data_IF_726635978508
#
_entry.id   IF_726635978508
#
_cell.length_a   1.000
_cell.length_b   1.000
_cell.length_c   1.000
_cell.angle_alpha   90.00
_cell.angle_beta   90.00
_cell.angle_gamma   90.00
#
_symmetry.space_group_name_H-M   'P 1'
#
loop_
_entity.id
_entity.type
_entity.pdbx_description
1 polymer ?
#
# COMPACT_ATOMS: atom_id res chain seq x y z
N UNK A 1 -4.71 -11.00 19.79
CA UNK A 1 -4.87 -9.61 19.90
C UNK A 1 -5.38 -9.16 21.45
N UNK A 2 -5.93 -8.35 21.48
CA UNK A 2 -6.47 -7.71 22.62
C UNK A 2 -7.62 -7.53 21.88
N UNK A 3 -9.05 -7.90 22.58
CA UNK A 3 -10.42 -7.80 22.14
C UNK A 3 -10.82 -6.37 22.50
N UNK A 4 -11.40 -5.49 21.49
CA UNK A 4 -12.03 -4.03 22.01
C UNK A 4 -13.73 -4.43 22.19
N UNK A 5 -14.02 -3.39 23.06
CA UNK A 5 -15.59 -3.03 22.88
C UNK A 5 -16.28 -1.53 23.37
N UNK A 6 -16.90 -1.10 22.34
CA UNK A 6 -17.77 -0.16 22.58
C UNK A 6 -18.38 0.25 23.61
N UNK A 7 -18.25 1.04 24.59
CA UNK A 7 -18.59 1.04 25.77
C UNK A 7 -19.79 2.35 25.75
N UNK A 8 -20.90 2.07 26.25
CA UNK A 8 -22.08 2.91 26.63
C UNK A 8 -21.64 3.39 28.05
N UNK A 9 -21.49 4.95 28.50
CA UNK A 9 -21.24 5.04 29.90
C UNK A 9 -22.52 5.73 30.22
N UNK A 10 -22.22 4.85 31.11
CA UNK A 10 -23.57 5.12 32.17
C UNK A 10 -23.89 6.42 32.69
N UNK A 11 -24.92 7.36 32.27
CA UNK A 11 -25.12 8.47 32.89
C UNK A 11 -24.62 9.75 32.03
N UNK A 12 -23.38 9.19 30.58
CA UNK A 12 -24.00 10.07 29.68
C UNK A 12 -24.62 9.97 28.40
N UNK A 13 -24.42 10.31 27.62
CA UNK A 13 -25.19 10.52 25.92
C UNK A 13 -23.81 9.49 25.18
N UNK A 14 -24.91 9.25 24.14
CA UNK A 14 -23.97 8.26 23.28
C UNK A 14 -22.67 8.92 22.26
N UNK A 15 -22.56 10.07 22.46
CA UNK A 15 -21.32 10.87 21.90
C UNK A 15 -20.23 10.93 22.65
N UNK A 16 -20.24 10.29 23.97
CA UNK A 16 -19.37 9.51 24.73
C UNK A 16 -18.59 8.15 24.74
N UNK A 17 -19.72 7.46 23.89
CA UNK A 17 -19.09 6.17 23.46
C UNK A 17 -17.80 6.49 23.13
N UNK A 18 -16.84 5.20 23.76
CA UNK A 18 -15.69 4.81 23.49
C UNK A 18 -14.78 3.63 23.23
N UNK A 19 -14.07 3.39 22.40
CA UNK A 19 -13.67 2.07 22.18
C UNK A 19 -12.43 1.54 23.22
N UNK A 20 -12.80 0.61 24.48
CA UNK A 20 -11.89 0.10 25.66
C UNK A 20 -11.52 -0.83 25.44
N UNK A 21 -9.97 -1.12 25.35
CA UNK A 21 -10.13 -2.61 25.45
C UNK A 21 -9.91 -3.54 26.57
N UNK A 22 -10.52 -4.97 26.20
CA UNK A 22 -10.87 -6.23 26.94
C UNK A 22 -9.98 -6.16 28.09
N UNK A 23 -8.72 -5.91 28.41
CA UNK A 23 -8.20 -6.49 29.50
C UNK A 23 -8.91 -4.86 30.52
N UNK A 24 -9.32 -3.62 30.15
CA UNK A 24 -9.38 -2.38 30.96
C UNK A 24 -10.88 -2.72 31.51
N UNK A 25 -11.95 -3.62 31.25
CA UNK A 25 -13.27 -3.94 31.31
C UNK A 25 -13.09 -4.95 32.76
N UNK A 26 -13.69 -4.76 33.82
CA UNK A 26 -13.68 -4.92 34.97
C UNK A 26 -15.46 -5.38 35.62
N UNK A 27 -15.82 -5.80 33.79
CA UNK A 27 -17.65 -6.48 34.24
C UNK A 27 -17.49 -8.15 32.64
N UNK A 28 -16.92 -8.90 33.43
CA UNK A 28 -16.48 -10.29 32.50
C UNK A 28 -18.13 -10.62 32.48
N UNK A 29 -19.13 -10.45 33.28
CA UNK A 29 -20.68 -11.00 33.13
C UNK A 29 -21.18 -10.23 31.79
N UNK A 30 -21.00 -8.96 31.67
CA UNK A 30 -21.73 -8.17 30.93
C UNK A 30 -20.76 -8.42 29.72
N UNK A 31 -19.98 -8.61 29.51
CA UNK A 31 -19.13 -9.27 28.25
C UNK A 31 -19.50 -10.15 27.77
N UNK A 32 -19.60 -11.77 28.41
CA UNK A 32 -20.01 -12.49 28.35
C UNK A 32 -21.54 -12.84 27.46
N UNK A 33 -21.88 -11.95 28.32
CA UNK A 33 -23.38 -11.81 27.96
C UNK A 33 -23.70 -11.01 26.56
N UNK A 34 -22.67 -10.60 26.35
CA UNK A 34 -23.05 -9.41 25.04
C UNK A 34 -22.66 -10.31 24.23
N UNK A 35 -21.04 -10.98 23.88
CA UNK A 35 -20.58 -11.68 23.29
C UNK A 35 -21.82 -12.80 23.02
N UNK A 36 -22.59 -13.89 23.85
CA UNK A 36 -23.80 -14.70 23.65
C UNK A 36 -24.90 -14.18 22.81
N UNK A 37 -25.49 -12.73 23.11
CA UNK A 37 -26.20 -12.63 22.16
C UNK A 37 -26.02 -12.05 20.26
N UNK A 38 -24.81 -11.73 20.58
CA UNK A 38 -24.00 -11.63 19.29
C UNK A 38 -24.07 -12.61 18.51
N UNK A 39 -23.91 -13.59 18.90
CA UNK A 39 -23.79 -14.91 18.61
C UNK A 39 -25.21 -15.47 17.85
N UNK A 40 -25.88 -15.37 18.61
CA UNK A 40 -27.63 -15.34 18.46
C UNK A 40 -28.14 -14.80 17.50
N UNK A 41 -27.58 -13.56 17.53
CA UNK A 41 -28.07 -12.40 16.48
C UNK A 41 -27.86 -13.28 15.19
N UNK A 42 -26.37 -13.33 15.22
CA UNK A 42 -25.72 -13.64 13.63
C UNK A 42 -26.06 -15.26 13.13
N UNK A 43 -26.99 -16.53 14.01
CA UNK A 43 -27.55 -17.34 13.97
C UNK A 43 -29.03 -17.33 13.16
N UNK A 44 -29.63 -16.13 14.08
CA UNK A 44 -31.08 -16.19 13.54
C UNK A 44 -31.48 -15.05 12.04
N UNK A 45 -29.94 -14.08 11.78
CA UNK A 45 -29.92 -13.26 10.27
C UNK A 45 -29.61 -14.32 9.31
N UNK A 46 -29.19 -15.77 9.29
CA UNK A 46 -28.83 -16.76 8.59
C UNK A 46 -30.16 -17.72 8.06
N UNK A 47 -31.39 -17.57 8.48
CA UNK A 47 -32.34 -18.42 8.46
C UNK A 47 -33.36 -17.95 7.92
N UNK A 48 -33.27 -16.46 7.26
CA UNK A 48 -34.69 -16.13 6.28
C UNK A 48 -34.00 -15.70 4.82
N UNK A 49 -34.75 -16.03 3.99
CA UNK A 49 -34.49 -15.85 2.77
C UNK A 49 -34.30 -16.81 1.44
N UNK A 50 -34.90 -17.69 2.08
CA UNK A 50 -35.19 -18.81 0.45
C UNK A 50 -35.98 -18.88 -0.49
N UNK A 51 -35.49 -17.83 -1.83
CA UNK A 51 -36.53 -18.47 -2.66
C UNK A 51 -35.82 -17.67 -4.19
N UNK A 52 -35.15 -18.71 -5.07
CA UNK A 52 -34.96 -18.83 -6.63
C UNK A 52 -34.77 -17.71 -7.63
N UNK A 53 -33.73 -17.94 -8.08
CA UNK A 53 -33.01 -18.21 -9.81
C UNK A 53 -32.97 -16.32 -10.12
N UNK A 54 -31.67 -16.05 -10.81
CA UNK A 54 -31.29 -16.00 -12.04
C UNK A 54 -29.50 -16.12 -11.88
N UNK A 55 -29.18 -16.53 -12.93
CA UNK A 55 -27.89 -17.04 -12.69
C UNK A 55 -26.71 -15.75 -13.07
N UNK A 56 -26.11 -15.22 -12.20
CA UNK A 56 -25.03 -14.64 -12.41
C UNK A 56 -23.60 -15.26 -11.84
N UNK A 57 -22.50 -15.31 -12.27
CA UNK A 57 -21.22 -16.30 -12.30
C UNK A 57 -20.59 -16.26 -11.50
N UNK A 58 -21.21 -16.83 -9.57
CA UNK A 58 -20.56 -17.02 -8.70
C UNK A 58 -19.00 -16.83 -8.69
N UNK A 59 -18.57 -15.88 -7.92
CA UNK A 59 -17.49 -15.58 -7.23
C UNK A 59 -16.84 -17.05 -6.48
N UNK A 60 -15.75 -17.49 -7.07
CA UNK A 60 -14.90 -18.74 -6.56
C UNK A 60 -14.87 -18.91 -4.95
N UNK A 61 -15.81 -19.14 -4.34
CA UNK A 61 -15.91 -19.38 -2.75
C UNK A 61 -14.71 -19.99 -2.83
N UNK A 62 -13.49 -19.87 -2.44
CA UNK A 62 -12.31 -21.48 -1.70
C UNK A 62 -13.16 -21.93 -0.57
N UNK A 63 -13.54 -22.70 -0.99
CA UNK A 63 -14.13 -24.07 0.02
C UNK A 63 -13.12 -25.11 0.14
N UNK A 64 -12.09 -24.82 0.38
CA UNK A 64 -10.69 -25.66 0.78
C UNK A 64 -10.67 -25.23 2.37
N UNK A 65 -10.35 -26.04 3.21
CA UNK A 65 -9.85 -25.75 4.34
C UNK A 65 -8.24 -24.54 4.34
N UNK A 66 -8.52 -23.81 5.04
CA UNK A 66 -7.09 -23.32 5.36
C UNK A 66 -5.94 -24.05 5.79
N UNK A 67 -4.72 -24.02 5.42
CA UNK A 67 -3.64 -24.75 6.04
C UNK A 67 -3.04 -24.19 7.13
N UNK A 68 -2.46 -25.06 8.11
CA UNK A 68 -2.17 -24.20 9.36
C UNK A 68 -1.06 -22.63 9.11
N UNK A 69 -0.69 -22.84 7.95
CA UNK A 69 0.60 -21.71 7.92
C UNK A 69 0.18 -20.44 6.98
N UNK A 70 -1.01 -20.73 6.56
CA UNK A 70 -2.41 -19.65 6.01
C UNK A 70 -3.02 -19.00 6.71
N UNK A 71 -2.99 -19.44 8.27
CA UNK A 71 -4.25 -19.47 9.39
C UNK A 71 -2.93 -18.63 10.24
N UNK A 72 -2.25 -19.28 10.33
CA UNK A 72 -1.14 -18.03 11.00
C UNK A 72 -0.69 -17.14 10.32
N UNK A 73 -0.59 -16.89 8.75
CA UNK A 73 -0.10 -15.56 8.23
C UNK A 73 -1.17 -14.95 8.21
N UNK A 74 -2.48 -15.02 8.09
CA UNK A 74 -4.02 -14.35 8.60
C UNK A 74 -4.05 -13.61 9.94
N UNK A 75 -3.67 -14.28 10.85
CA UNK A 75 -3.61 -14.25 12.27
C UNK A 75 -2.37 -12.86 12.45
N UNK A 76 -1.44 -13.31 11.71
CA UNK A 76 -0.18 -12.31 11.77
C UNK A 76 -0.71 -11.41 11.42
N UNK A 77 -1.30 -10.84 10.22
CA UNK A 77 -1.64 -10.07 9.11
C UNK A 77 -2.84 -9.11 9.84
N UNK A 78 -3.71 -9.34 10.74
CA UNK A 78 -4.85 -9.47 11.57
C UNK A 78 -4.40 -8.56 12.59
N UNK A 79 -2.84 -8.61 12.97
CA UNK A 79 -2.39 -7.62 14.66
C UNK A 79 -1.89 -6.73 13.97
N UNK A 80 -0.95 -6.60 12.51
CA UNK A 80 0.24 -6.14 12.43
C UNK A 80 -0.38 -4.90 11.10
N UNK A 81 -1.69 -5.34 10.41
CA UNK A 81 -2.22 -4.50 9.45
C UNK A 81 -3.41 -3.75 9.62
N UNK A 82 -3.27 -2.61 10.02
CA UNK A 82 -4.40 -2.00 10.45
C UNK A 82 -4.58 -0.52 10.09
N UNK A 83 -4.60 -0.45 8.52
CA UNK A 83 -4.52 0.66 7.42
C UNK A 83 -5.44 0.22 6.99
N UNK A 84 -6.35 -0.75 6.44
CA UNK A 84 -7.48 -0.92 5.63
C UNK A 84 -8.14 -2.16 6.04
N UNK A 85 -8.95 -2.74 5.10
CA UNK A 85 -9.76 -4.16 5.86
C UNK A 85 -9.05 -5.38 5.73
N UNK A 86 -9.30 -6.01 6.16
CA UNK A 86 -8.16 -7.39 6.57
C UNK A 86 -7.62 -7.78 5.20
N UNK A 87 -6.57 -8.41 5.28
CA UNK A 87 -5.91 -9.15 4.07
C UNK A 87 -6.35 -10.57 4.44
N UNK A 88 -6.35 -11.44 3.10
CA UNK A 88 -6.30 -12.81 3.05
C UNK A 88 -5.21 -13.17 2.32
N UNK A 89 -4.70 -14.74 3.11
CA UNK A 89 -3.60 -15.22 2.29
C UNK A 89 -4.56 -16.30 1.90
N UNK A 90 -3.86 -16.68 0.58
CA UNK A 90 -4.60 -18.35 0.09
C UNK A 90 -2.94 -18.30 -0.49
N UNK A 91 -2.66 -19.98 -0.21
CA UNK A 91 -1.27 -21.08 -0.35
C UNK A 91 -1.88 -21.89 -0.73
N UNK A 92 -2.57 -22.09 -1.96
CA UNK A 92 -2.86 -23.57 -2.66
C UNK A 92 -1.16 -24.38 -3.40
N UNK A 93 -0.21 -23.88 -3.00
CA UNK A 93 0.93 -24.01 -4.17
C UNK A 93 1.83 -25.13 -3.10
N UNK A 94 2.25 -24.87 -1.69
CA UNK A 94 2.96 -25.34 -1.16
C UNK A 94 3.16 -25.18 0.10
N UNK A 95 4.15 -25.33 1.40
CA UNK A 95 3.96 -25.08 2.93
C UNK A 95 4.38 -23.51 3.35
N UNK A 96 4.90 -22.82 2.28
CA UNK A 96 5.08 -21.35 3.18
C UNK A 96 4.21 -20.63 3.72
N UNK A 97 4.65 -20.30 4.76
CA UNK A 97 4.20 -19.15 5.78
C UNK A 97 4.46 -17.83 5.73
N UNK A 98 4.51 -16.89 6.57
CA UNK A 98 4.90 -15.67 6.32
C UNK A 98 6.47 -16.03 6.44
N UNK A 99 6.56 -14.97 5.37
CA UNK A 99 8.26 -14.87 5.25
C UNK A 99 9.05 -14.88 5.55
N UNK A 100 10.15 -15.22 6.30
CA UNK A 100 11.28 -15.26 7.16
C UNK A 100 11.88 -13.82 6.69
N UNK A 101 12.19 -13.17 7.82
CA UNK A 101 13.46 -12.06 8.29
C UNK A 101 12.09 -10.58 7.64
N UNK A 102 10.92 -10.88 7.53
CA UNK A 102 9.68 -9.86 7.10
C UNK A 102 8.71 -9.33 8.26
N UNK A 103 8.60 -8.20 8.30
CA UNK A 103 7.86 -7.28 9.71
C UNK A 103 6.74 -6.84 8.90
N UNK A 104 5.21 -7.13 9.13
CA UNK A 104 4.19 -5.99 8.18
C UNK A 104 4.88 -4.74 9.07
N UNK A 105 4.41 -3.07 8.79
CA UNK A 105 4.27 -2.43 9.18
C UNK A 105 3.95 -1.65 8.10
N UNK A 106 2.43 -0.37 8.98
CA UNK A 106 2.04 0.16 7.95
C UNK A 106 1.91 1.83 8.08
N UNK A 107 3.73 1.96 8.47
CA UNK A 107 4.36 3.46 8.19
C UNK A 107 5.76 3.18 7.96
N UNK A 108 6.10 4.60 7.83
CA UNK A 108 7.69 4.49 7.39
C UNK A 108 8.40 4.73 8.44
N UNK A 109 9.42 3.37 8.75
CA UNK A 109 10.92 3.77 10.06
C UNK A 109 12.18 4.41 9.38
N UNK A 110 12.72 5.20 9.72
CA UNK A 110 13.15 6.21 9.32
C UNK A 110 15.00 6.07 10.17
N UNK A 111 15.26 5.34 9.42
CA UNK A 111 16.91 4.97 9.31
C UNK A 111 18.02 6.34 10.15
N UNK A 112 19.04 5.79 10.37
CA UNK A 112 20.02 6.92 10.74
C UNK A 112 20.06 7.68 9.40
N UNK A 113 20.47 8.79 9.84
CA UNK A 113 20.80 10.16 8.88
C UNK A 113 19.50 10.65 8.45
N UNK A 114 18.59 10.35 8.38
CA UNK A 114 17.10 10.62 7.56
C UNK A 114 16.37 11.61 8.89
N UNK A 115 15.91 12.89 8.21
CA UNK A 115 14.99 13.95 8.68
C UNK A 115 13.73 12.87 9.24
N UNK A 116 13.28 12.89 10.67
CA UNK A 116 12.41 12.52 11.15
C UNK A 116 10.75 13.80 10.80
N UNK A 117 9.74 13.12 10.74
CA UNK A 117 8.39 14.11 9.83
C UNK A 117 8.26 15.50 11.16
N UNK A 118 8.60 15.30 12.70
CA UNK A 118 8.87 15.96 13.74
C UNK A 118 9.88 17.35 13.24
N UNK A 119 11.13 17.03 12.68
CA UNK A 119 11.99 17.93 12.46
C UNK A 119 11.44 18.51 10.93
N UNK A 120 10.85 18.20 10.28
CA UNK A 120 10.05 19.47 9.37
C UNK A 120 8.69 19.49 9.11
N UNK A 121 8.24 19.99 10.54
CA UNK A 121 7.19 20.55 11.06
C UNK A 121 6.87 21.57 10.65
N UNK A 122 8.09 22.94 10.72
CA UNK A 122 8.18 24.17 10.15
C UNK A 122 7.91 24.59 8.92
N UNK A 123 8.49 23.25 8.35
CA UNK A 123 8.64 23.42 6.59
C UNK A 123 6.55 23.08 5.86
N UNK A 124 6.26 22.42 6.91
CA UNK A 124 4.91 22.03 6.54
C UNK A 124 3.79 23.21 6.42
N UNK A 125 3.53 23.54 5.57
CA UNK A 125 2.36 24.81 4.54
C UNK A 125 0.98 23.83 4.75
N UNK A 126 -0.24 24.58 4.95
CA UNK A 126 -1.14 23.77 4.89
C UNK A 126 -2.23 25.28 4.21
N UNK A 127 -3.35 24.95 3.90
CA UNK A 127 -4.15 25.61 2.78
C UNK A 127 -4.88 26.82 4.42
N UNK A 128 -5.56 27.51 3.88
CA UNK A 128 -6.43 28.44 4.48
C UNK A 128 -8.09 28.25 4.58
N UNK A 129 -8.20 27.00 3.67
CA UNK A 129 -10.03 26.47 3.21
C UNK A 129 -10.34 25.88 4.47
N UNK A 130 -11.89 26.93 4.53
CA UNK A 130 -13.05 26.16 5.32
C UNK A 130 -13.44 24.54 5.04
N UNK A 131 -13.80 24.22 5.84
CA UNK A 131 -14.58 22.63 5.55
C UNK A 131 -15.33 22.05 4.01
N UNK A 132 -14.71 21.25 2.81
CA UNK A 132 -15.36 21.20 1.98
C UNK A 132 -15.27 22.17 0.76
N UNK A 133 -14.59 23.33 0.96
CA UNK A 133 -13.89 24.57 0.43
C UNK A 133 -12.73 24.31 -0.38
N UNK A 134 -11.93 22.81 -0.06
CA UNK A 134 -10.79 22.70 -0.80
C UNK A 134 -10.69 22.34 -2.49
N UNK A 135 -11.22 23.59 -3.49
CA UNK A 135 -11.39 23.10 -4.79
C UNK A 135 -10.89 24.09 -5.36
N UNK A 136 -10.02 24.33 -6.68
CA UNK A 136 -9.70 25.35 -7.43
C UNK A 136 -8.88 26.13 -7.10
N UNK A 137 -8.37 26.96 -7.73
CA UNK A 137 -7.43 28.25 -7.23
C UNK A 137 -7.65 28.89 -5.90
N UNK A 138 -8.54 28.24 -5.01
CA UNK A 138 -8.75 29.16 -3.69
C UNK A 138 -7.93 27.75 -2.68
N UNK A 139 -7.53 26.99 -3.31
CA UNK A 139 -6.96 25.96 -2.37
C UNK A 139 -5.34 26.12 -2.50
N UNK A 140 -4.59 26.60 -1.21
CA UNK A 140 -2.95 26.09 -1.82
C UNK A 140 -2.52 25.33 -1.87
N UNK A 141 -3.12 23.94 -1.46
CA UNK A 141 -2.39 23.01 -1.64
C UNK A 141 -2.72 22.49 -3.34
N UNK A 142 -3.78 22.70 -3.68
CA UNK A 142 -3.95 22.35 -5.28
C UNK A 142 -3.66 23.61 -6.11
N UNK A 143 -3.35 24.61 -5.71
CA UNK A 143 -2.48 26.35 -6.41
C UNK A 143 -0.88 25.75 -6.77
N UNK A 144 -0.36 25.30 -5.83
CA UNK A 144 1.32 25.38 -6.04
C UNK A 144 1.56 24.35 -6.80
N UNK A 145 0.85 23.24 -7.11
CA UNK A 145 1.46 22.48 -7.89
C UNK A 145 1.01 21.70 -9.08
N UNK A 146 -0.42 22.05 -8.96
CA UNK A 146 -1.70 21.27 -9.78
C UNK A 146 -2.73 22.74 -10.51
N UNK A 147 -1.92 23.44 -10.28
CA UNK A 147 -2.37 25.34 -10.89
C UNK A 147 -4.34 25.06 -10.78
N UNK A 148 -4.56 24.58 -9.30
CA UNK A 148 -5.86 24.66 -8.70
C UNK A 148 -6.88 23.64 -9.28
N UNK A 149 -6.36 22.67 -10.11
CA UNK A 149 -7.26 21.48 -10.61
C UNK A 149 -6.92 20.64 -9.49
N UNK A 150 -8.02 20.07 -9.85
CA UNK A 150 -8.43 18.64 -8.48
C UNK A 150 -7.18 17.27 -8.62
N UNK A 151 -6.81 17.26 -7.47
CA UNK A 151 -6.05 16.03 -7.64
C UNK A 151 -7.20 14.15 -7.91
N UNK A 152 -8.43 14.66 -7.36
CA UNK A 152 -9.24 13.39 -7.09
C UNK A 152 -10.67 13.60 -8.12
N UNK A 153 -11.19 12.75 -7.95
CA UNK A 153 -12.66 13.25 -8.25
C UNK A 153 -13.33 13.33 -6.79
N UNK A 154 -14.43 14.70 -6.85
CA UNK A 154 -14.87 14.63 -5.28
C UNK A 154 -16.11 13.69 -5.17
N UNK A 155 -16.54 12.86 -6.00
CA UNK A 155 -17.87 11.41 -5.19
C UNK A 155 -17.04 10.26 -5.55
N UNK A 156 -15.81 9.88 -6.06
CA UNK A 156 -15.48 8.44 -6.14
C UNK A 156 -14.26 8.24 -5.22
N UNK A 157 -13.29 9.87 -4.98
CA UNK A 157 -11.97 9.53 -4.66
C UNK A 157 -10.91 8.91 -5.84
N UNK A 158 -11.72 9.13 -6.83
CA UNK A 158 -10.93 8.57 -7.80
C UNK A 158 -9.59 9.54 -8.70
N UNK A 159 -7.99 9.02 -8.84
CA UNK A 159 -7.13 10.26 -9.01
C UNK A 159 -7.38 10.67 -10.60
N UNK A 160 -7.43 12.11 -10.75
CA UNK A 160 -7.93 12.54 -11.87
C UNK A 160 -6.39 13.32 -12.79
N UNK A 161 -5.35 13.63 -12.29
CA UNK A 161 -4.08 14.14 -12.45
C UNK A 161 -3.43 12.60 -13.71
N UNK A 162 -2.58 12.87 -14.63
CA UNK A 162 -2.30 12.18 -15.35
C UNK A 162 -0.89 11.53 -14.70
N UNK A 163 -0.34 10.03 -14.46
CA UNK A 163 0.96 9.69 -13.98
C UNK A 163 1.75 10.46 -14.69
N UNK A 164 3.07 10.52 -13.27
CA UNK A 164 4.30 11.43 -13.06
C UNK A 164 4.12 13.05 -12.74
N UNK A 165 2.54 13.22 -12.18
CA UNK A 165 2.31 14.27 -11.38
C UNK A 165 2.25 14.27 -9.83
N UNK A 166 3.02 15.36 -9.61
CA UNK A 166 3.05 14.87 -7.70
C UNK A 166 1.47 15.67 -7.18
N UNK A 167 1.20 14.51 -6.35
CA UNK A 167 0.23 14.60 -5.69
C UNK A 167 -0.11 15.53 -4.43
N UNK A 168 -0.10 16.79 -4.07
CA UNK A 168 -0.26 17.57 -2.89
C UNK A 168 -1.52 18.09 -2.18
N UNK A 169 -1.69 16.54 -0.85
CA UNK A 169 -3.03 16.71 -0.78
C UNK A 169 -2.39 17.69 0.82
N UNK A 170 -4.04 18.37 1.48
CA UNK A 170 -4.40 18.88 2.61
C UNK A 170 -3.62 18.01 3.80
N UNK A 171 -3.19 18.58 4.31
CA UNK A 171 -2.25 18.15 5.76
C UNK A 171 -2.44 18.70 6.92
N UNK A 172 -2.29 17.76 8.07
CA UNK A 172 -2.22 18.74 9.57
C UNK A 172 -2.60 20.08 9.82
N UNK A 173 -1.67 20.77 8.66
CA UNK A 173 -1.86 22.43 8.83
C UNK A 173 -3.06 22.80 8.38
N UNK A 174 -3.72 22.27 7.46
CA UNK A 174 -5.08 22.60 6.81
C UNK A 174 -6.19 23.08 7.75
N UNK A 175 -6.84 23.58 7.97
CA UNK A 175 -8.18 23.58 8.70
C UNK A 175 -9.30 22.59 8.06
N UNK A 176 -8.84 22.17 6.95
CA UNK A 176 -9.98 21.51 6.65
C UNK A 176 -10.39 19.92 7.05
N UNK A 177 -11.66 19.41 7.24
CA UNK A 177 -11.55 17.94 8.38
C UNK A 177 -10.97 17.07 7.84
N UNK A 178 -10.78 15.99 8.31
CA UNK A 178 -10.52 14.71 7.82
C UNK A 178 -11.04 13.88 6.30
N UNK A 179 -11.98 14.46 6.29
CA UNK A 179 -13.27 14.39 4.74
C UNK A 179 -12.91 15.18 3.38
N UNK A 180 -12.17 15.75 4.03
CA UNK A 180 -12.30 16.85 2.68
C UNK A 180 -11.41 15.67 1.68
N UNK A 181 -11.92 16.40 0.71
CA UNK A 181 -12.07 15.54 -0.78
C UNK A 181 -10.48 15.17 -1.29
N UNK A 182 -8.96 16.18 -0.89
CA UNK A 182 -7.88 16.22 -1.46
C UNK A 182 -7.23 15.89 -0.13
N UNK A 183 -7.98 14.51 0.64
CA UNK A 183 -7.11 13.82 1.93
C UNK A 183 -7.68 12.23 1.51
N UNK A 184 -7.03 11.65 0.37
CA UNK A 184 -7.77 10.19 -0.06
C UNK A 184 -6.47 9.31 0.38
N UNK A 185 -5.09 9.46 0.38
CA UNK A 185 -4.23 8.60 0.31
C UNK A 185 -4.00 8.34 1.75
N UNK A 186 -3.74 9.54 2.85
CA UNK A 186 -4.08 9.49 4.29
C UNK A 186 -5.13 8.55 4.98
N UNK A 187 -6.28 8.56 4.08
CA UNK A 187 -7.09 7.60 4.99
C UNK A 187 -6.99 6.16 5.08
N UNK A 188 -5.82 5.78 4.27
CA UNK A 188 -5.45 4.34 4.63
C UNK A 188 -6.30 3.62 3.39
N UNK A 189 -5.61 2.11 2.95
CA UNK A 189 -6.04 1.09 1.77
C UNK A 189 -7.94 0.98 2.09
N UNK A 190 -8.49 1.47 1.21
CA UNK A 190 -9.86 1.26 0.84
C UNK A 190 -10.09 -0.59 0.02
N UNK A 191 -9.41 -0.74 -0.54
CA UNK A 191 -9.94 -2.07 -1.45
C UNK A 191 -9.42 -3.52 -0.69
N UNK A 192 -10.00 -4.53 -1.03
CA UNK A 192 -10.18 -5.59 -0.75
C UNK A 192 -9.16 -6.72 -1.40
N UNK A 193 -7.80 -7.45 -0.68
CA UNK A 193 -6.78 -7.87 -0.91
C UNK A 193 -6.32 -8.95 -0.47
N UNK A 194 -5.68 -9.93 -0.98
CA UNK A 194 -5.29 -11.36 -0.67
C UNK A 194 -3.74 -11.75 -0.94
N UNK A 195 -2.96 -12.12 0.09
CA UNK A 195 -1.85 -12.51 -0.58
C UNK A 195 -1.93 -14.19 -1.26
N UNK A 196 -1.26 -13.61 -1.96
CA UNK A 196 -1.70 -15.38 -2.95
C UNK A 196 0.02 -16.04 -3.60
N UNK A 197 0.22 -17.18 -3.26
CA UNK A 197 1.16 -17.80 -3.35
C UNK A 197 0.94 -18.28 -5.05
N UNK A 198 2.10 -17.96 -5.32
CA UNK A 198 2.06 -18.12 -7.19
C UNK A 198 3.03 -18.92 -7.13
N UNK A 199 3.36 -20.10 -8.08
CA UNK A 199 4.31 -21.43 -8.51
C UNK A 199 5.42 -20.57 -9.04
N UNK A 200 5.10 -19.65 -9.83
CA UNK A 200 6.79 -19.18 -10.73
C UNK A 200 6.83 -18.23 -9.54
N UNK A 201 5.86 -17.26 -9.30
CA UNK A 201 6.73 -15.86 -9.06
C UNK A 201 6.73 -16.07 -7.50
N UNK A 202 6.82 -16.80 -6.92
CA UNK A 202 6.64 -16.12 -5.09
C UNK A 202 5.68 -15.89 -4.43
N UNK A 203 5.23 -15.22 -3.68
CA UNK A 203 4.41 -14.26 -3.25
C UNK A 203 3.56 -13.47 -4.14
N UNK A 204 2.65 -13.05 -4.12
CA UNK A 204 1.68 -11.82 -4.97
C UNK A 204 0.70 -11.46 -4.41
N UNK A 205 0.16 -10.54 -4.83
CA UNK A 205 -1.14 -9.98 -4.49
C UNK A 205 -2.06 -9.84 -5.11
N UNK A 206 -3.51 -10.58 -4.76
CA UNK A 206 -4.75 -10.66 -5.92
C UNK A 206 -6.02 -9.78 -5.29
N UNK A 207 -6.70 -9.24 -5.83
CA UNK A 207 -8.07 -8.61 -5.63
C UNK A 207 -9.17 -9.34 -5.30
N UNK A 208 -9.53 -8.99 -4.11
CA UNK A 208 -10.61 -9.91 -3.63
C UNK A 208 -12.47 -9.52 -3.51
N UNK A 209 -12.32 -8.32 -4.31
CA UNK A 209 -13.16 -7.31 -4.51
C UNK A 209 -12.83 -6.64 -6.56
N UNK A 210 -13.46 -6.29 -6.95
CA UNK A 210 -13.54 -4.99 -8.08
C UNK A 210 -12.75 -3.93 -7.43
N UNK A 211 -11.78 -3.72 -8.03
CA UNK A 211 -11.51 -2.19 -8.07
C UNK A 211 -11.36 -1.71 -9.47
N UNK A 212 -12.17 -0.27 -9.01
CA UNK A 212 -12.07 0.73 -10.39
C UNK A 212 -10.94 1.31 -10.75
N UNK A 213 -11.02 1.76 -11.79
CA UNK A 213 -9.57 2.74 -12.45
C UNK A 213 -9.73 3.93 -11.51
N UNK A 214 -8.55 4.54 -11.22
CA UNK A 214 -7.75 5.17 -10.79
C UNK A 214 -8.17 5.24 -8.91
N UNK A 215 -7.89 4.20 -8.43
CA UNK A 215 -8.57 4.06 -7.07
C UNK A 215 -7.25 3.77 -6.59
N UNK A 216 -6.90 4.71 -5.30
CA UNK A 216 -6.05 4.48 -4.47
C UNK A 216 -5.74 2.77 -3.88
N UNK A 217 -5.14 2.62 -3.85
CA UNK A 217 -4.42 0.81 -3.34
C UNK A 217 -3.45 1.20 -1.97
N UNK A 218 -2.62 1.31 -1.84
CA UNK A 218 -1.83 1.55 -0.58
C UNK A 218 -0.67 2.06 -0.61
N UNK A 219 0.17 2.35 0.13
CA UNK A 219 1.72 3.64 0.33
C UNK A 219 2.84 2.07 -0.23
N UNK A 220 3.68 2.94 -0.58
CA UNK A 220 5.22 1.56 -0.67
C UNK A 220 5.71 1.80 0.78
N UNK A 221 5.29 1.59 1.89
CA UNK A 221 6.00 1.25 3.30
C UNK A 221 7.76 0.57 3.38
N UNK A 222 7.97 0.72 4.20
CA UNK A 222 9.48 0.41 4.58
C UNK A 222 10.40 1.28 5.42
N UNK A 223 11.79 0.80 5.47
CA UNK A 223 12.56 1.79 6.38
C UNK A 223 13.24 3.01 4.84
N UNK A 224 13.07 4.23 5.14
CA UNK A 224 13.61 4.85 4.46
C UNK A 224 14.89 4.80 5.06
N UNK A 225 15.85 5.53 4.08
CA UNK A 225 17.41 5.12 4.24
C UNK A 225 18.01 6.28 3.44
N UNK A 226 19.19 6.22 3.89
CA UNK A 226 20.02 7.25 2.72
C UNK A 226 20.66 7.06 1.33
N UNK A 227 20.84 7.42 0.97
CA UNK A 227 20.93 6.72 -1.22
C UNK A 227 22.38 5.72 -0.75
N UNK A 228 23.12 6.81 0.12
CA UNK A 228 24.78 6.03 0.32
C UNK A 228 24.41 4.61 1.50
N UNK A 229 23.60 4.61 1.99
CA UNK A 229 22.96 3.33 3.18
C UNK A 229 22.53 2.18 1.96
N UNK A 230 21.34 2.64 1.06
CA UNK A 230 20.61 2.19 -0.46
C UNK A 230 21.78 1.56 -1.30
N UNK A 231 23.01 1.97 -1.59
CA UNK A 231 24.22 1.68 -1.95
C UNK A 231 25.06 0.32 -1.30
N UNK A 232 24.93 0.98 -0.34
CA UNK A 232 25.73 -0.67 0.36
C UNK A 232 25.04 -1.90 0.64
N UNK A 233 23.79 -1.79 0.65
CA UNK A 233 22.41 -2.91 0.59
C UNK A 233 22.61 -3.11 -0.45
N UNK A 234 21.92 -2.60 -1.52
CA UNK A 234 21.83 -2.39 -2.78
C UNK A 234 22.81 -3.70 -3.49
N UNK A 235 24.24 -3.24 -3.01
CA UNK A 235 25.56 -4.26 -3.25
C UNK A 235 25.42 -5.86 -2.76
N UNK A 236 24.58 -6.21 -1.80
CA UNK A 236 24.98 -7.37 -0.78
C UNK A 236 22.68 -7.87 -1.58
N UNK A 237 22.00 -7.01 -2.05
CA UNK A 237 20.84 -7.48 -2.69
C UNK A 237 20.78 -8.24 -3.60
N UNK A 238 21.89 -7.37 -5.11
CA UNK A 238 21.82 -7.73 -6.14
C UNK A 238 22.32 -9.03 -6.23
N UNK A 239 23.40 -9.81 -5.11
CA UNK A 239 24.20 -10.69 -4.85
C UNK A 239 23.18 -12.04 -5.17
N UNK A 240 21.83 -11.75 -4.55
CA UNK A 240 21.02 -12.98 -4.24
C UNK A 240 19.52 -12.02 -4.99
N UNK A 241 19.23 -11.37 -5.89
CA UNK A 241 18.25 -10.92 -6.43
C UNK A 241 17.10 -10.26 -5.67
N UNK A 242 17.27 -9.58 -4.83
CA UNK A 242 16.23 -8.93 -4.02
C UNK A 242 15.94 -7.51 -4.50
N UNK A 243 14.86 -7.40 -4.66
CA UNK A 243 14.56 -5.67 -5.07
C UNK A 243 13.48 -4.97 -4.45
N UNK A 244 14.02 -5.04 -3.65
CA UNK A 244 12.42 -3.87 -2.43
C UNK A 244 13.22 -2.61 -1.97
N UNK A 245 14.32 -2.34 -3.02
CA UNK A 245 14.62 -0.69 -2.91
C UNK A 245 13.86 -0.17 -3.63
N UNK A 246 13.34 1.05 -3.72
CA UNK A 246 12.48 2.13 -4.61
C UNK A 246 13.05 3.53 -3.77
N UNK A 247 14.01 4.01 -5.07
CA UNK A 247 14.09 5.34 -5.20
C UNK A 247 13.37 6.19 -4.74
N UNK A 248 13.50 7.51 -3.86
CA UNK A 248 12.72 8.51 -3.79
C UNK A 248 12.73 9.86 -4.87
N UNK A 249 12.94 9.49 -6.37
CA UNK A 249 13.49 9.95 -7.55
C UNK A 249 12.46 10.84 -8.33
N UNK A 250 11.43 10.90 -8.14
CA UNK A 250 10.23 11.30 -8.38
C UNK A 250 10.64 12.73 -8.79
N UNK A 251 10.80 13.70 -7.86
CA UNK A 251 11.13 14.89 -7.57
C UNK A 251 12.59 15.29 -8.34
N UNK A 252 13.33 14.38 -8.82
CA UNK A 252 14.91 14.76 -8.80
C UNK A 252 15.19 14.91 -10.61
N UNK A 253 15.47 16.43 -10.57
CA UNK A 253 15.59 16.46 -12.08
C UNK A 253 16.84 16.87 -12.77
N UNK A 254 17.83 16.18 -11.57
CA UNK A 254 19.24 16.32 -11.91
C UNK A 254 19.90 17.22 -12.02
N UNK A 255 19.06 18.75 -11.92
CA UNK A 255 19.62 19.52 -12.08
C UNK A 255 19.51 20.93 -10.50
N UNK A 256 19.13 20.65 -9.79
CA UNK A 256 18.36 21.39 -8.58
C UNK A 256 18.50 20.32 -7.21
N UNK A 257 19.53 20.78 -6.53
CA UNK A 257 19.89 20.18 -5.07
C UNK A 257 18.94 20.49 -4.15
N UNK A 258 17.65 20.96 -4.16
CA UNK A 258 16.73 20.81 -3.44
C UNK A 258 15.92 19.53 -3.88
N UNK A 259 15.59 19.29 -4.92
CA UNK A 259 15.26 18.10 -5.14
C UNK A 259 15.50 16.71 -5.63
N UNK A 260 17.32 16.64 -5.45
CA UNK A 260 17.99 15.58 -5.86
C UNK A 260 17.44 14.09 -4.49
N UNK A 261 17.76 13.19 -5.40
CA UNK A 261 17.43 11.76 -5.19
C UNK A 261 18.52 11.80 -3.49
N UNK A 262 18.11 11.73 -2.30
CA UNK A 262 18.71 11.59 -1.19
C UNK A 262 18.59 10.34 -0.27
N UNK A 263 17.18 9.75 -0.81
CA UNK A 263 16.81 9.00 -0.07
C UNK A 263 16.07 7.79 -0.42
N UNK A 264 16.02 6.69 -0.07
CA UNK A 264 15.53 5.41 -0.77
C UNK A 264 14.61 4.18 0.62
N UNK A 265 13.55 4.07 0.04
CA UNK A 265 12.71 3.03 0.97
C UNK A 265 13.35 1.74 0.31
N UNK A 266 13.73 0.95 1.81
CA UNK A 266 13.78 -0.46 1.75
C UNK A 266 12.59 -1.59 2.73
N UNK A 267 12.39 -1.97 1.49
CA UNK A 267 10.60 -2.70 1.83
C UNK A 267 11.39 -4.30 2.36
N UNK A 268 12.63 -4.43 2.20
CA UNK A 268 12.82 -6.33 2.52
C UNK A 268 12.61 -6.55 3.89
N UNK A 269 13.05 -5.63 5.16
CA UNK A 269 12.77 -6.45 6.37
C UNK A 269 11.66 -5.94 7.19
N UNK A 270 11.16 -4.69 6.91
CA UNK A 270 10.01 -3.67 7.33
C UNK A 270 9.18 -3.59 5.92
N UNK A 271 7.99 -4.02 5.41
CA UNK A 271 7.24 -3.45 4.64
C UNK A 271 5.61 -3.41 4.64
N UNK A 272 4.88 -3.17 3.93
CA UNK A 272 3.30 -3.27 4.01
C UNK A 272 2.91 -4.44 2.88
N UNK A 273 1.69 -4.56 2.18
CA UNK A 273 1.18 -5.41 1.54
C UNK A 273 1.69 -5.40 0.29
N UNK A 274 2.46 -4.01 -0.31
CA UNK A 274 3.30 -3.70 -1.46
C UNK A 274 4.16 -4.50 -1.60
N UNK A 275 4.92 -4.92 -0.51
CA UNK A 275 5.89 -5.55 -0.65
C UNK A 275 6.03 -6.84 -1.40
N UNK A 276 4.80 -7.40 -1.70
CA UNK A 276 4.07 -8.24 -2.29
C UNK A 276 3.58 -8.26 -3.98
N UNK A 277 3.80 -6.34 -4.26
CA UNK A 277 3.48 -6.78 -5.66
C UNK A 277 4.62 -6.89 -6.53
N UNK A 278 4.34 -8.11 -7.53
CA UNK A 278 5.39 -9.08 -8.34
C UNK A 278 5.30 -7.79 -9.71
N UNK A 279 6.49 -7.46 -10.31
CA UNK A 279 6.63 -6.97 -11.72
C UNK A 279 5.94 -7.56 -12.90
N UNK A 280 5.29 -7.03 -13.76
CA UNK A 280 4.67 -7.11 -14.78
C UNK A 280 5.26 -5.73 -15.92
N UNK A 281 5.59 -6.28 -17.40
CA UNK A 281 5.52 -5.89 -18.53
C UNK A 281 4.27 -4.36 -18.88
N UNK A 282 3.16 -5.09 -18.41
CA UNK A 282 1.78 -4.52 -18.70
C UNK A 282 1.38 -4.74 -17.26
N UNK A 283 1.58 -3.87 -16.06
CA UNK A 283 1.21 -3.72 -15.25
C UNK A 283 -0.43 -3.06 -14.94
N UNK A 284 -1.08 -3.20 -13.99
CA UNK A 284 -2.23 -2.78 -13.75
C UNK A 284 -2.07 -1.63 -12.66
N UNK A 285 -1.47 -1.68 -11.98
CA UNK A 285 -0.69 -0.44 -11.18
C UNK A 285 0.05 0.72 -11.50
N UNK A 286 -0.01 1.98 -10.95
CA UNK A 286 0.81 2.99 -11.46
C UNK A 286 1.15 3.73 -10.12
N UNK A 287 2.09 4.22 -10.29
CA UNK A 287 2.67 4.88 -9.07
C UNK A 287 2.71 6.68 -8.64
N UNK A 288 2.36 7.10 -7.95
CA UNK A 288 2.49 8.62 -7.65
C UNK A 288 3.17 9.06 -6.71
N UNK A 289 4.01 10.43 -6.79
CA UNK A 289 4.11 10.91 -5.22
C UNK A 289 3.68 11.56 -4.79
N UNK A 290 3.07 11.96 -3.52
CA UNK A 290 2.14 12.21 -3.03
C UNK A 290 2.90 12.72 -1.83
N UNK A 291 2.55 14.09 -1.34
CA UNK A 291 2.80 14.78 -0.67
C UNK A 291 1.34 15.08 0.63
N UNK A 292 2.03 14.62 1.97
CA UNK A 292 0.42 15.32 2.84
C UNK A 292 1.17 16.02 4.19
N UNK A 293 1.61 14.87 5.23
CA UNK A 293 2.19 15.75 6.38
C UNK A 293 3.57 15.48 6.16
N UNK A 294 4.37 16.24 5.12
CA UNK A 294 5.84 16.37 5.11
C UNK A 294 6.24 17.59 4.29
N UNK A 295 7.06 18.53 4.33
CA UNK A 295 7.38 19.96 3.80
C UNK A 295 8.64 19.37 2.58
N UNK A 296 9.70 18.72 2.85
CA UNK A 296 10.41 17.74 2.32
C UNK A 296 9.98 17.06 1.16
N UNK A 297 9.44 17.41 -0.46
CA UNK A 297 9.55 17.05 -1.43
C UNK A 297 10.21 15.66 -1.98
N UNK A 298 11.19 15.43 -1.26
CA UNK A 298 12.85 14.09 -1.26
C UNK A 298 12.33 13.37 -0.48
N UNK A 299 10.90 13.54 0.92
CA UNK A 299 10.58 12.34 1.50
C UNK A 299 9.21 11.96 1.06
N UNK A 300 8.83 12.48 -0.11
CA UNK A 300 7.37 12.07 -0.64
C UNK A 300 7.32 10.59 0.00
N UNK A 301 5.74 10.12 -0.58
CA UNK A 301 5.01 9.04 -0.33
C UNK A 301 5.39 8.36 -1.80
N UNK A 302 5.55 7.58 -1.89
CA UNK A 302 4.88 6.12 -2.83
C UNK A 302 3.81 5.62 -2.53
N UNK A 303 2.89 6.37 -3.77
CA UNK A 303 1.24 5.50 -4.05
C UNK A 303 0.92 4.91 -4.36
N UNK A 304 0.53 4.08 -4.67
CA UNK A 304 0.07 2.62 -6.02
C UNK A 304 -1.59 2.94 -6.21
N UNK A 305 -1.67 3.23 -6.80
CA UNK A 305 -2.90 3.87 -8.00
C UNK A 305 -3.43 2.23 -8.89
N UNK A 306 -5.01 2.05 -9.13
CA UNK A 306 -5.24 0.98 -10.19
C UNK A 306 -4.84 2.23 -11.62
N UNK A 307 -4.33 1.72 -12.66
CA UNK A 307 -4.29 2.30 -13.75
C UNK A 307 -5.31 1.83 -14.65
N UNK A 308 -6.28 0.25 -14.77
CA UNK A 308 -7.66 0.37 -15.03
C UNK A 308 -8.11 -0.49 -14.39
N UNK A 309 -9.49 -0.92 -14.46
CA UNK A 309 -10.06 -1.89 -13.59
C UNK A 309 -9.66 -3.15 -13.71
N UNK A 310 -9.21 -3.97 -12.06
CA UNK A 310 -8.78 -4.80 -11.89
C UNK A 310 -9.86 -5.70 -11.05
N UNK A 311 -10.16 -7.33 -12.11
CA UNK A 311 -11.14 -7.60 -11.58
C UNK A 311 -10.64 -8.69 -9.96
N UNK A 312 -11.77 -9.40 -9.80
CA UNK A 312 -11.69 -10.31 -8.46
C UNK A 312 -10.74 -11.69 -8.78
N UNK A 313 -9.58 -11.78 -8.44
CA UNK A 313 -8.67 -12.49 -8.51
C UNK A 313 -7.31 -12.19 -9.44
N UNK A 314 -7.82 -11.23 -10.25
CA UNK A 314 -6.71 -10.42 -11.13
C UNK A 314 -5.69 -10.26 -10.25
N UNK A 315 -4.09 -10.51 -10.45
CA UNK A 315 -3.15 -9.88 -9.56
C UNK A 315 -2.53 -8.62 -10.20
N UNK A 316 -2.75 -7.84 -8.93
CA UNK A 316 -1.83 -6.29 -8.82
C UNK A 316 -0.53 -6.34 -8.62
N UNK A 317 0.05 -5.91 -9.96
CA UNK A 317 1.44 -5.41 -10.71
C UNK A 317 1.43 -3.93 -10.99
N UNK A 318 2.86 -4.02 -10.75
CA UNK A 318 3.87 -2.69 -11.51
C UNK A 318 5.08 -2.73 -12.05
N UNK A 319 5.06 -1.84 -12.91
CA UNK A 319 6.73 -1.90 -13.31
C UNK A 319 8.17 -1.29 -12.66
N UNK A 320 8.45 -2.60 -12.21
CA UNK A 320 9.71 -2.08 -11.40
C UNK A 320 11.42 -1.48 -11.57
N UNK A 321 10.69 -1.29 -13.11
CA UNK A 321 11.90 -0.20 -14.02
C UNK A 321 11.46 1.54 -13.84
N UNK A 322 10.43 1.45 -13.45
CA UNK A 322 9.52 2.93 -13.69
C UNK A 322 9.21 2.71 -15.18
N UNK A 323 8.20 3.94 -14.71
CA UNK A 323 7.98 4.77 -16.35
C UNK A 323 8.85 5.44 -17.59
N UNK A 324 9.95 5.95 -16.99
CA UNK A 324 11.60 5.83 -17.68
C UNK A 324 12.09 4.65 -18.53
N UNK A 325 12.06 4.89 -19.47
CA UNK A 325 12.84 3.93 -20.50
C UNK A 325 14.01 4.94 -19.87
N UNK A 326 15.39 4.68 -18.78
CA UNK A 326 16.56 4.78 -18.85
C UNK A 326 17.47 4.41 -20.09
N UNK A 327 17.72 5.63 -21.01
CA UNK A 327 18.70 5.16 -21.97
C UNK A 327 19.78 5.26 -21.62
N UNK A 328 20.11 4.54 -20.27
CA UNK A 328 21.68 4.52 -19.98
C UNK A 328 22.13 3.49 -20.07
N UNK A 329 22.51 3.27 -21.81
CA UNK A 329 23.66 2.55 -22.41
C UNK A 329 25.19 2.73 -21.54
N UNK A 330 24.64 1.96 -20.97
CA UNK A 330 26.40 1.66 -20.01
C UNK A 330 27.13 0.56 -20.72
N UNK A 331 28.19 1.01 -21.27
CA UNK A 331 29.08 0.13 -21.92
C UNK A 331 29.21 -1.16 -20.75
N UNK A 332 28.90 -2.34 -21.46
CA UNK A 332 29.17 -3.58 -20.71
C UNK A 332 30.49 -4.09 -21.09
N UNK A 333 31.37 -3.90 -19.49
CA UNK A 333 32.42 -4.73 -19.25
C UNK A 333 32.17 -6.10 -19.47
N UNK A 334 33.19 -6.65 -20.47
CA UNK A 334 33.27 -8.26 -20.68
C UNK A 334 33.72 -8.69 -19.20
N UNK A 335 32.34 -8.90 -18.59
CA UNK A 335 32.56 -10.25 -17.30
C UNK A 335 32.29 -11.52 -18.22
N UNK A 336 32.58 -11.89 -17.61
CA UNK A 336 32.91 -13.75 -17.54
C UNK A 336 31.39 -14.64 -18.14
N UNK A 337 30.98 -15.25 -19.03
CA UNK A 337 29.69 -15.50 -19.75
C UNK A 337 28.82 -16.82 -18.68
N UNK A 338 29.71 -17.15 -17.67
CA UNK A 338 28.94 -17.69 -16.65
C UNK A 338 28.12 -16.98 -15.34
N UNK A 339 29.14 -15.76 -15.15
CA UNK A 339 28.56 -15.02 -14.22
C UNK A 339 27.03 -14.15 -14.35
N UNK A 340 27.10 -14.18 -15.97
CA UNK A 340 26.36 -13.16 -16.69
C UNK A 340 24.64 -13.94 -16.66
N UNK A 341 25.24 -15.25 -17.33
CA UNK A 341 23.62 -16.23 -17.73
C UNK A 341 23.19 -16.59 -15.84
N UNK A 342 23.51 -16.58 -14.75
CA UNK A 342 22.97 -16.35 -13.29
C UNK A 342 22.38 -15.53 -13.00
N UNK A 343 22.54 -14.32 -12.92
CA UNK A 343 22.43 -13.17 -13.07
C UNK A 343 21.14 -12.99 -13.73
N UNK A 344 21.33 -13.00 -15.20
CA UNK A 344 20.02 -13.01 -15.90
C UNK A 344 18.73 -13.82 -15.67
N UNK A 345 19.37 -15.10 -15.21
CA UNK A 345 18.04 -16.26 -14.64
C UNK A 345 17.21 -16.00 -13.65
N UNK A 346 18.33 -15.08 -12.70
CA UNK A 346 17.59 -14.46 -11.63
C UNK A 346 16.22 -12.96 -12.04
N UNK A 347 16.84 -12.97 -13.17
CA UNK A 347 15.70 -11.45 -13.36
C UNK A 347 15.08 -11.70 -14.09
N UNK A 348 14.76 -13.03 -14.94
CA UNK A 348 14.20 -13.45 -16.03
C UNK A 348 12.55 -12.84 -15.45
N UNK A 349 12.05 -12.54 -16.32
CA UNK A 349 10.32 -11.99 -16.27
C UNK A 349 9.35 -12.90 -16.75
N UNK A 350 8.38 -13.09 -15.98
CA UNK A 350 7.03 -14.19 -16.02
C UNK A 350 6.03 -13.71 -15.78
N UNK A 351 5.70 -12.40 -16.27
CA UNK A 351 4.55 -11.75 -16.17
C UNK A 351 3.72 -12.30 -17.40
N UNK A 352 4.32 -13.05 -17.81
CA UNK A 352 3.11 -13.27 -19.45
C UNK A 352 2.76 -12.85 -20.01
N UNK A 353 3.05 -11.44 -20.45
CA UNK A 353 2.25 -10.21 -21.06
C UNK A 353 2.92 -10.16 -22.43
N UNK A 354 1.62 -10.12 -23.75
CA UNK A 354 2.36 -10.25 -24.88
C UNK A 354 3.47 -9.38 -25.02
N UNK A 355 3.32 -8.15 -24.09
CA UNK A 355 4.59 -6.95 -24.67
C UNK A 355 5.83 -7.28 -23.90
N UNK A 356 6.36 -8.55 -23.12
CA UNK A 356 6.85 -8.89 -21.81
C UNK A 356 8.80 -8.38 -22.46
N UNK A 357 9.41 -7.81 -21.97
CA UNK A 357 10.51 -7.16 -22.03
C UNK A 357 11.67 -8.44 -21.78
N UNK A 358 11.03 -9.70 -21.15
CA UNK A 358 12.26 -11.05 -20.72
C UNK A 358 12.76 -10.81 -19.39
N UNK A 359 12.91 -9.41 -19.28
CA UNK A 359 13.74 -9.41 -17.42
C UNK A 359 13.05 -8.07 -17.10
N UNK A 360 13.50 -8.31 -15.52
CA UNK A 360 12.75 -6.79 -14.91
C UNK A 360 13.96 -6.30 -14.16
N UNK A 361 14.87 -6.39 -14.46
CA UNK A 361 16.35 -5.74 -13.73
C UNK A 361 17.58 -5.32 -14.77
N UNK A 362 17.87 -4.47 -15.15
CA UNK A 362 18.89 -4.29 -15.92
C UNK A 362 20.14 -5.22 -15.37
N UNK A 363 20.64 -6.04 -16.38
CA UNK A 363 21.85 -7.00 -16.11
C UNK A 363 22.82 -6.12 -16.87
#
# INVERSE_FOLDING_TARGET
GMVYYLLKWKGYDDMHNSWEPSLYLDCPELVKQFNREQRLKALKAGTSGANSQKRSICATKITRPKSENELAFENYLLTHARDGPPIQVINDVDGQGIPPDFTYVDYYLYGQGVPRPNALEETLVGCECPDGACKGNKCRCLKELNEGKLNYSRETGQVKVPPGHVIMECNSKCPCNINCFNRVTQQGRKVHLAIKRFPEKGWGVIATKRIEANMFITYYYGEIITAAEADLRGSKYDAVGRTYLFDLDFCDDGTNENTKCLYTIDAWRYGNISHFFNHSCDPNLVVYPVMNDNGDIRLHHIAFFSKKAIEVGEELTFNYTGSFERHDGYDVLESDGSLRQEIMEKYRCKCKSGNCRGYFHTV
#
